data_IF_179091221667
#
_entry.id   IF_179091221667
#
_cell.length_a   1.000
_cell.length_b   1.000
_cell.length_c   1.000
_cell.angle_alpha   90.00
_cell.angle_beta   90.00
_cell.angle_gamma   90.00
#
_symmetry.space_group_name_H-M   'P 1'
#
loop_
_entity.id
_entity.type
_entity.pdbx_description
1 polymer ?
#
# COMPACT_ATOMS: atom_id res chain seq x y z
N UNK A 1 -18.32 22.77 -1.39
CA UNK A 1 -18.65 21.37 -1.66
C UNK A 1 -17.36 20.91 -0.42
N UNK A 2 -18.10 19.60 -0.04
CA UNK A 2 -17.79 18.95 1.36
C UNK A 2 -16.61 17.73 0.41
N UNK A 3 -15.40 18.38 0.52
CA UNK A 3 -14.24 17.41 0.25
C UNK A 3 -14.30 16.18 0.70
N UNK A 4 -15.10 15.39 -0.37
CA UNK A 4 -14.84 13.65 0.48
C UNK A 4 -13.78 13.11 1.14
N UNK A 5 -14.08 12.70 1.98
CA UNK A 5 -12.00 12.35 2.57
C UNK A 5 -11.57 11.58 1.68
N UNK A 6 -10.24 11.39 1.51
CA UNK A 6 -9.74 10.89 0.75
C UNK A 6 -9.51 9.42 1.14
N UNK A 7 -9.47 8.31 0.33
CA UNK A 7 -9.41 6.78 1.33
C UNK A 7 -7.53 6.56 1.22
N UNK A 8 -7.95 6.16 2.74
CA UNK A 8 -6.33 5.26 2.86
C UNK A 8 -6.53 3.83 2.86
N UNK A 9 -5.67 3.33 1.92
CA UNK A 9 -5.45 2.23 2.08
C UNK A 9 -4.40 1.68 2.46
N UNK A 10 -4.27 0.18 2.51
CA UNK A 10 -2.73 -0.59 2.31
C UNK A 10 -2.96 -1.84 1.64
N UNK A 11 -2.10 -2.27 0.52
CA UNK A 11 -1.39 -3.14 -0.09
C UNK A 11 -0.23 -4.03 0.15
N UNK A 12 -0.77 -4.99 0.22
CA UNK A 12 0.73 -5.75 0.43
C UNK A 12 0.53 -7.37 0.01
N UNK A 13 1.63 -7.68 -0.26
CA UNK A 13 2.02 -9.78 -0.61
C UNK A 13 2.76 -9.76 0.72
N UNK A 14 2.50 -11.39 0.83
CA UNK A 14 2.39 -11.92 2.23
C UNK A 14 2.66 -13.50 1.86
N UNK A 15 3.69 -13.71 2.51
CA UNK A 15 3.82 -15.80 2.79
C UNK A 15 2.95 -16.16 3.54
N UNK A 16 2.62 -17.61 3.72
CA UNK A 16 1.64 -18.39 4.82
C UNK A 16 1.82 -17.79 5.89
N UNK A 17 3.18 -17.30 6.18
CA UNK A 17 3.49 -16.89 7.81
C UNK A 17 2.98 -15.45 7.86
N UNK A 18 2.38 -14.74 6.70
CA UNK A 18 2.67 -13.18 7.25
C UNK A 18 3.99 -12.87 6.94
N UNK A 19 4.91 -13.19 6.38
CA UNK A 19 6.27 -12.47 5.65
C UNK A 19 6.09 -12.09 5.04
N UNK A 20 6.76 -10.49 4.32
CA UNK A 20 7.15 -9.83 3.53
C UNK A 20 8.25 -9.33 2.45
N UNK A 21 9.38 -10.08 3.45
CA UNK A 21 10.42 -9.89 3.04
C UNK A 21 11.43 -10.51 3.61
N UNK A 22 12.70 -10.72 3.40
CA UNK A 22 14.69 -11.09 3.40
C UNK A 22 15.07 -10.09 3.28
N UNK A 23 15.67 -9.44 3.85
CA UNK A 23 17.16 -8.57 3.87
C UNK A 23 16.18 -7.13 2.26
N UNK A 24 15.35 -6.54 3.48
CA UNK A 24 14.73 -5.35 1.93
C UNK A 24 14.48 -6.01 0.35
N UNK A 25 14.45 -7.32 0.32
CA UNK A 25 14.10 -7.57 -1.07
C UNK A 25 12.90 -9.22 -1.21
N UNK A 26 11.93 -9.06 -1.69
CA UNK A 26 10.94 -9.90 -1.58
C UNK A 26 11.14 -11.17 -1.84
N UNK A 27 10.69 -12.35 -1.31
CA UNK A 27 10.81 -13.52 -1.08
C UNK A 27 10.32 -14.43 -2.57
N UNK A 28 9.33 -13.70 -3.12
CA UNK A 28 9.37 -13.84 -4.90
C UNK A 28 9.10 -13.05 -5.52
N UNK A 29 8.82 -13.30 -6.84
CA UNK A 29 8.72 -13.25 -8.12
C UNK A 29 7.37 -12.85 -9.01
N UNK A 30 6.27 -12.48 -8.71
CA UNK A 30 4.94 -13.08 -9.68
C UNK A 30 4.33 -12.32 -10.36
N UNK A 31 5.03 -11.80 -11.95
CA UNK A 31 4.74 -10.75 -12.75
C UNK A 31 3.49 -10.39 -12.80
N UNK A 32 2.60 -11.24 -12.30
CA UNK A 32 0.47 -11.50 -12.21
C UNK A 32 0.16 -10.39 -11.19
N UNK A 33 0.95 -10.82 -9.86
CA UNK A 33 0.74 -10.37 -8.86
C UNK A 33 1.42 -8.79 -9.07
N UNK A 34 2.10 -8.33 -9.70
CA UNK A 34 2.80 -7.17 -9.83
C UNK A 34 1.79 -6.66 -10.76
N UNK A 35 1.89 -6.63 -12.06
CA UNK A 35 0.32 -6.37 -12.80
C UNK A 35 -0.84 -5.73 -11.84
N UNK A 36 -1.67 -6.52 -10.77
CA UNK A 36 -2.25 -6.91 -9.97
C UNK A 36 -1.92 -5.34 -9.08
N UNK A 37 -0.73 -5.61 -8.38
CA UNK A 37 -0.36 -4.37 -7.82
C UNK A 37 -0.85 -3.03 -8.53
N UNK A 38 -0.30 -3.14 -9.66
CA UNK A 38 -0.07 -1.61 -10.62
C UNK A 38 -1.03 -1.31 -10.95
N UNK A 39 -2.43 -2.63 -11.61
CA UNK A 39 -3.61 -2.24 -11.20
C UNK A 39 -4.47 -1.24 -10.17
N UNK A 40 -4.48 -1.67 -9.41
CA UNK A 40 -4.97 -1.29 -8.62
C UNK A 40 -4.69 -0.10 -8.14
N UNK A 41 -3.43 0.28 -7.87
CA UNK A 41 -2.68 1.56 -7.06
C UNK A 41 -2.63 2.65 -8.08
N UNK A 42 -3.12 2.28 -9.74
CA UNK A 42 -3.32 2.89 -10.75
C UNK A 42 -4.84 3.60 -11.19
N UNK A 43 -5.34 2.82 -10.93
CA UNK A 43 -7.15 2.71 -11.24
C UNK A 43 -7.35 3.75 -10.41
N UNK A 44 -8.20 4.75 -11.08
CA UNK A 44 -9.04 6.31 -10.53
C UNK A 44 -10.07 5.99 -11.52
N UNK A 45 -10.95 7.01 -10.37
CA UNK A 45 -12.06 7.12 -11.13
C UNK A 45 -12.43 8.41 -11.95
N UNK A 46 -11.40 9.69 -11.30
CA UNK A 46 -11.46 10.49 -12.18
C UNK A 46 -9.78 11.09 -12.59
N UNK A 47 -10.41 10.63 -14.35
CA UNK A 47 -9.08 10.34 -15.26
C UNK A 47 -8.32 11.72 -14.83
N UNK A 48 -8.83 12.95 -14.13
CA UNK A 48 -7.84 14.03 -14.39
C UNK A 48 -6.91 13.92 -12.85
N UNK A 49 -7.06 13.09 -11.79
CA UNK A 49 -6.60 12.47 -10.61
C UNK A 49 -5.65 11.43 -10.92
N UNK A 50 -4.58 11.83 -9.84
CA UNK A 50 -4.15 10.46 -9.38
C UNK A 50 -4.01 9.17 -7.65
N UNK A 51 -3.74 8.28 -7.79
CA UNK A 51 -3.61 7.77 -6.31
C UNK A 51 -2.09 8.30 -6.48
N UNK A 52 -1.23 8.34 -4.97
CA UNK A 52 -0.16 8.00 -4.51
C UNK A 52 0.06 6.71 -3.86
N UNK A 53 1.15 6.53 -3.59
CA UNK A 53 2.28 5.53 -3.42
C UNK A 53 2.98 5.97 -2.19
N UNK A 54 2.80 5.21 -0.77
CA UNK A 54 3.41 5.97 0.64
C UNK A 54 4.23 4.71 0.59
N UNK A 55 5.78 4.51 0.99
CA UNK A 55 6.55 4.26 1.65
C UNK A 55 7.74 4.54 2.56
N UNK A 56 8.52 3.64 3.23
CA UNK A 56 9.70 4.20 3.80
C UNK A 56 10.56 3.93 2.73
N UNK A 57 11.72 4.57 3.20
CA UNK A 57 13.36 4.91 2.14
C UNK A 57 13.77 3.44 1.57
N UNK A 58 13.54 2.32 3.19
CA UNK A 58 14.16 0.84 2.49
C UNK A 58 13.11 0.26 0.87
N UNK A 59 11.75 0.30 1.34
CA UNK A 59 11.14 0.29 -0.06
C UNK A 59 11.58 0.95 -1.19
N UNK A 60 11.85 2.32 -1.09
CA UNK A 60 12.49 3.12 -2.29
C UNK A 60 13.15 2.65 -2.78
N UNK A 61 14.37 2.37 -1.82
CA UNK A 61 15.84 1.89 -2.22
C UNK A 61 15.65 0.30 -2.99
N UNK A 62 14.79 -0.25 -2.81
CA UNK A 62 14.51 -1.77 -3.27
C UNK A 62 13.89 -1.65 -4.24
N UNK A 63 13.07 -0.95 -4.97
CA UNK A 63 12.33 -0.46 -6.33
C UNK A 63 13.13 -1.05 -7.33
N UNK A 64 13.12 -1.68 -7.95
CA UNK A 64 13.86 -2.12 -9.58
C UNK A 64 13.35 -0.79 -10.38
N UNK A 65 12.82 0.12 -10.15
CA UNK A 65 12.36 1.02 -11.36
C UNK A 65 11.40 2.28 -10.50
N UNK A 66 12.62 3.49 -10.37
CA UNK A 66 11.62 4.19 -9.01
C UNK A 66 11.87 5.95 -10.13
N UNK A 67 10.95 6.63 -10.07
CA UNK A 67 9.35 6.37 -9.18
C UNK A 67 8.50 5.36 -9.89
N UNK A 68 7.71 4.82 -9.28
CA UNK A 68 6.89 4.16 -9.66
C UNK A 68 5.49 5.17 -10.56
N UNK A 69 5.86 4.48 -11.99
CA UNK A 69 5.14 5.60 -13.41
C UNK A 69 3.36 5.54 -12.45
N UNK A 70 2.73 6.64 -13.36
CA UNK A 70 1.25 6.49 -12.91
C UNK A 70 1.00 7.22 -11.81
N UNK A 71 1.47 7.40 -10.71
CA UNK A 71 1.38 7.73 -9.25
C UNK A 71 1.95 8.56 -8.50
N UNK A 72 1.77 9.33 -8.05
CA UNK A 72 2.58 10.46 -6.86
C UNK A 72 3.39 9.60 -5.60
N UNK A 73 4.69 9.49 -5.57
CA UNK A 73 5.43 8.71 -5.00
C UNK A 73 5.56 9.94 -3.57
N UNK A 74 5.47 8.91 -2.39
CA UNK A 74 5.41 9.89 -1.08
C UNK A 74 6.41 8.65 -0.40
N UNK A 75 7.94 9.52 -0.23
CA UNK A 75 8.96 8.58 0.75
C UNK A 75 8.84 8.94 2.06
N UNK A 76 8.53 8.27 2.90
CA UNK A 76 8.60 8.38 4.51
C UNK A 76 10.15 7.89 5.11
N UNK A 77 11.10 9.19 5.46
CA UNK A 77 12.06 8.94 6.11
C UNK A 77 12.73 10.16 6.91
N UNK A 78 12.93 10.10 8.55
CA UNK A 78 12.98 10.92 9.00
C UNK A 78 15.07 11.59 9.05
N UNK A 79 15.29 10.23 9.25
CA UNK A 79 17.15 10.35 9.19
C UNK A 79 17.46 10.99 7.83
N UNK A 80 16.95 10.13 6.80
CA UNK A 80 17.66 10.91 5.35
C UNK A 80 16.76 11.89 4.66
N UNK A 81 15.94 12.29 5.26
CA UNK A 81 14.97 13.47 5.06
C UNK A 81 15.89 14.13 3.66
N UNK A 82 16.57 15.32 4.25
CA UNK A 82 17.23 16.18 3.54
C UNK A 82 18.31 15.12 2.24
N UNK A 83 18.64 14.23 2.42
CA UNK A 83 19.59 13.17 1.35
C UNK A 83 18.60 12.67 0.32
N UNK A 84 17.55 12.30 0.68
CA UNK A 84 16.05 11.67 -0.41
C UNK A 84 15.68 13.26 -0.95
N UNK A 85 15.53 14.12 -0.33
CA UNK A 85 14.88 15.59 -0.46
C UNK A 85 15.88 16.06 -1.68
N UNK A 86 17.15 15.74 -1.85
CA UNK A 86 18.03 16.60 -2.54
C UNK A 86 17.76 15.64 -3.36
N UNK A 87 18.12 14.24 -3.60
CA UNK A 87 18.35 12.99 -4.45
C UNK A 87 16.95 12.91 -5.69
N UNK A 88 15.84 13.55 -5.06
CA UNK A 88 14.57 13.74 -5.72
C UNK A 88 14.74 15.05 -6.47
N UNK A 89 15.05 16.45 -6.26
CA UNK A 89 15.44 17.62 -6.20
C UNK A 89 15.14 17.74 -7.91
N UNK A 90 15.53 16.82 -8.91
CA UNK A 90 16.20 17.02 -9.85
C UNK A 90 15.03 16.57 -10.89
N UNK A 91 14.35 14.95 -10.13
CA UNK A 91 13.13 14.81 -10.83
C UNK A 91 12.19 15.35 -11.21
N UNK A 92 11.55 15.49 -12.43
CA UNK A 92 10.30 16.22 -12.63
C UNK A 92 8.68 15.97 -12.25
N UNK A 93 9.41 14.13 -11.52
CA UNK A 93 8.51 13.33 -11.06
C UNK A 93 7.63 14.02 -10.42
N UNK A 94 6.51 12.83 -9.91
CA UNK A 94 5.42 13.26 -8.73
C UNK A 94 6.07 12.87 -7.39
N UNK A 95 6.95 12.93 -7.42
CA UNK A 95 8.03 12.81 -5.86
C UNK A 95 7.35 13.75 -4.80
N UNK A 96 7.22 13.10 -3.39
CA UNK A 96 7.21 14.06 -1.98
C UNK A 96 8.12 13.22 -1.41
N UNK A 97 8.66 13.69 -0.62
CA UNK A 97 9.13 13.37 0.68
C UNK A 97 8.65 13.95 1.98
N UNK A 98 8.34 12.94 2.99
CA UNK A 98 7.89 13.47 4.26
C UNK A 98 8.78 12.47 5.25
N UNK A 99 8.74 13.43 6.34
CA UNK A 99 9.55 13.35 8.14
C UNK A 99 8.99 11.52 8.61
N UNK A 100 7.76 11.78 8.73
CA UNK A 100 6.35 10.93 9.06
C UNK A 100 5.70 10.48 8.61
N UNK A 101 4.31 9.51 9.14
CA UNK A 101 3.27 9.39 8.26
C UNK A 101 2.36 10.88 8.33
N UNK A 102 2.00 11.27 9.65
CA UNK A 102 1.49 12.64 9.71
C UNK A 102 1.70 13.76 8.56
N UNK A 103 2.77 14.02 8.18
CA UNK A 103 2.84 14.58 7.12
C UNK A 103 2.44 13.58 5.51
N UNK A 104 2.66 12.79 5.77
CA UNK A 104 2.26 11.65 4.67
C UNK A 104 0.64 12.05 4.68
N UNK A 105 0.46 11.88 5.30
CA UNK A 105 -1.19 11.85 5.45
C UNK A 105 -2.25 13.23 5.24
N UNK A 106 -1.28 14.48 5.73
CA UNK A 106 -1.68 15.88 5.44
C UNK A 106 -1.09 16.37 4.18
N UNK A 107 -0.40 15.83 3.75
CA UNK A 107 0.15 16.13 2.27
C UNK A 107 -1.35 15.48 1.30
N UNK A 108 -1.42 14.24 1.89
CA UNK A 108 -2.82 13.51 1.35
C UNK A 108 -4.17 14.24 0.72
N UNK A 109 -4.23 14.67 2.07
CA UNK A 109 -5.45 15.24 2.77
C UNK A 109 -5.79 16.74 1.90
N UNK A 110 -4.37 17.40 1.93
CA UNK A 110 -4.58 19.03 1.56
C UNK A 110 -4.72 18.39 -0.36
N UNK A 111 -4.25 17.74 -1.10
CA UNK A 111 -4.19 17.77 -2.51
C UNK A 111 -4.99 17.45 -3.16
N UNK A 112 -4.83 18.23 -4.25
CA UNK A 112 -5.94 18.26 -4.91
C UNK A 112 -6.15 17.52 -6.53
N UNK A 113 -4.77 16.95 -6.04
CA UNK A 113 -4.49 15.77 -7.35
C UNK A 113 -4.53 14.33 -6.77
N UNK A 114 -4.98 13.81 -5.71
CA UNK A 114 -4.43 12.72 -5.15
C UNK A 114 -6.15 12.32 -4.67
N UNK A 115 -6.49 11.12 -5.80
CA UNK A 115 -7.69 10.26 -5.41
C UNK A 115 -7.75 9.07 -3.73
N UNK A 116 -6.78 8.69 -4.07
CA UNK A 116 -6.69 7.36 -3.11
C UNK A 116 -5.76 7.50 -2.76
N UNK A 117 -4.76 7.16 -1.68
CA UNK A 117 -3.50 6.59 -1.13
C UNK A 117 -3.21 5.08 -0.47
N UNK A 118 -2.26 4.09 -0.77
CA UNK A 118 -1.68 3.50 -0.79
C UNK A 118 -0.80 2.86 -0.29
N UNK A 119 -0.47 2.42 0.80
CA UNK A 119 0.46 2.34 2.24
C UNK A 119 1.27 1.10 1.34
N UNK A 120 2.39 0.84 0.78
CA UNK A 120 3.13 -0.12 -0.05
C UNK A 120 4.21 -0.70 0.88
N UNK A 121 4.69 -0.04 2.21
CA UNK A 121 5.60 -0.75 2.79
C UNK A 121 6.85 0.10 3.07
N UNK A 122 7.77 -0.51 4.21
CA UNK A 122 7.75 -1.91 4.61
C UNK A 122 7.34 -2.03 5.86
N UNK A 123 7.57 -3.05 6.29
CA UNK A 123 7.33 -3.28 7.36
C UNK A 123 6.86 -2.73 8.82
N UNK A 124 8.03 -2.08 8.68
CA UNK A 124 8.29 -0.78 10.15
C UNK A 124 6.37 0.46 9.67
N UNK A 125 6.66 0.54 8.56
CA UNK A 125 5.71 1.91 8.00
C UNK A 125 4.04 0.78 8.42
N UNK A 126 4.34 -0.68 7.76
CA UNK A 126 2.52 -1.58 7.81
C UNK A 126 2.08 -1.70 8.98
N UNK A 127 2.90 -2.10 10.12
CA UNK A 127 2.88 -2.26 11.27
C UNK A 127 2.85 -0.77 11.97
N UNK A 128 3.44 0.01 11.91
CA UNK A 128 3.30 1.88 12.74
C UNK A 128 1.55 2.01 12.39
N UNK A 129 1.57 2.11 10.85
CA UNK A 129 -0.17 2.75 10.21
C UNK A 129 -1.35 1.84 10.92
N UNK A 130 -0.90 0.04 11.26
CA UNK A 130 -2.06 -0.78 12.06
C UNK A 130 -1.98 -0.55 13.53
N UNK A 131 -1.03 -0.06 13.70
CA UNK A 131 -1.07 0.14 15.55
C UNK A 131 -1.60 1.38 15.55
N UNK A 132 -1.21 2.48 15.02
CA UNK A 132 -1.74 4.01 15.48
C UNK A 132 -2.74 4.90 14.57
N UNK A 133 -2.77 4.13 13.65
CA UNK A 133 -4.02 4.39 12.65
C UNK A 133 -5.09 3.69 11.93
N UNK A 134 -4.86 2.35 12.29
CA UNK A 134 -5.82 1.47 12.06
C UNK A 134 -7.15 2.24 11.47
N UNK A 135 -8.09 3.06 11.86
CA UNK A 135 -9.21 3.68 11.91
C UNK A 135 -8.99 4.78 10.81
N UNK A 136 -7.86 5.03 10.47
CA UNK A 136 -7.95 5.74 8.92
C UNK A 136 -7.75 4.80 7.43
N UNK A 137 -7.46 3.29 7.85
CA UNK A 137 -7.25 2.72 6.85
C UNK A 137 -8.46 2.21 6.27
N UNK A 138 -9.21 2.36 4.81
CA UNK A 138 -10.33 1.96 4.46
C UNK A 138 -10.02 0.52 4.18
N UNK A 139 -8.99 0.35 3.34
CA UNK A 139 -9.18 -1.15 3.00
C UNK A 139 -8.08 -2.04 3.26
N UNK A 140 -7.45 -2.92 2.96
CA UNK A 140 -6.64 -3.75 2.89
C UNK A 140 -6.15 -4.50 1.98
N UNK A 141 -5.48 -4.07 1.05
CA UNK A 141 -5.74 -5.40 -0.69
C UNK A 141 -4.42 -6.22 0.01
N UNK A 142 -4.75 -7.90 0.21
CA UNK A 142 -3.47 -8.75 0.16
C UNK A 142 -3.64 -9.54 -0.43
N UNK A 143 -2.49 -10.33 -0.56
CA UNK A 143 -1.51 -11.14 -1.34
C UNK A 143 -1.50 -12.17 -0.54
N UNK A 144 -1.42 -13.39 -0.58
CA UNK A 144 -0.83 -14.18 -0.05
C UNK A 144 -0.31 -15.37 -0.93
N UNK A 145 1.14 -15.63 -0.79
CA UNK A 145 1.57 -16.75 -1.74
C UNK A 145 1.79 -17.98 -0.81
N UNK A 146 1.20 -18.96 -1.33
CA UNK A 146 1.14 -20.28 -0.86
C UNK A 146 2.06 -21.54 -1.22
N UNK A 147 2.86 -21.25 -2.54
CA UNK A 147 3.38 -22.51 -2.83
C UNK A 147 4.19 -23.12 -2.59
N UNK A 148 4.74 -22.25 -1.66
CA UNK A 148 6.15 -23.05 -0.56
C UNK A 148 6.28 -21.99 0.42
N UNK A 149 7.03 -22.37 1.65
CA UNK A 149 7.52 -21.62 2.78
C UNK A 149 8.26 -20.93 2.04
N UNK A 150 8.72 -19.64 2.47
CA UNK A 150 9.34 -18.68 2.29
C UNK A 150 10.09 -18.30 3.66
N UNK A 151 11.24 -17.93 3.76
CA UNK A 151 12.04 -17.72 4.61
C UNK A 151 11.88 -16.12 4.87
N UNK A 152 11.54 -15.69 5.61
CA UNK A 152 11.26 -14.01 6.09
C UNK A 152 11.68 -13.58 7.50
N UNK A 153 12.31 -12.59 7.15
CA UNK A 153 12.80 -11.43 8.65
C UNK A 153 11.73 -10.44 8.67
N UNK A 154 10.99 -10.06 7.50
CA UNK A 154 10.04 -8.95 8.05
C UNK A 154 8.67 -9.23 7.70
N UNK A 155 7.57 -8.74 8.65
CA UNK A 155 6.52 -9.22 8.94
C UNK A 155 5.25 -8.40 8.91
N UNK A 156 4.26 -8.19 8.51
CA UNK A 156 3.04 -7.73 8.69
C UNK A 156 1.89 -8.47 9.58
N UNK A 157 1.60 -7.14 10.81
CA UNK A 157 1.06 -7.87 12.10
C UNK A 157 -0.59 -8.55 11.52
N UNK A 158 -0.43 -9.17 11.07
CA UNK A 158 -1.74 -9.67 10.48
C UNK A 158 -2.56 -10.11 11.55
N UNK A 159 -2.25 -10.43 12.81
CA UNK A 159 -3.45 -10.31 13.83
C UNK A 159 -4.68 -8.94 13.85
N UNK A 160 -3.93 -8.07 13.90
CA UNK A 160 -4.55 -6.61 13.78
C UNK A 160 -5.67 -6.39 12.33
N UNK A 161 -4.75 -6.96 11.16
CA UNK A 161 -5.55 -6.91 10.01
C UNK A 161 -6.89 -7.50 10.19
N UNK A 162 -6.52 -8.94 10.74
CA UNK A 162 -7.72 -10.02 10.48
C UNK A 162 -8.88 -9.05 12.03
N UNK A 163 -8.31 -8.79 12.68
CA UNK A 163 -8.90 -8.36 13.74
C UNK A 163 -9.86 -7.46 12.97
N UNK A 164 -9.49 -6.13 12.80
CA UNK A 164 -10.15 -4.91 11.81
C UNK A 164 -10.80 -4.94 10.66
N UNK A 165 -10.67 -5.94 9.75
CA UNK A 165 -10.99 -5.85 8.51
C UNK A 165 -11.81 -7.60 7.86
N UNK A 166 -12.58 -6.70 7.57
CA UNK A 166 -13.99 -8.06 6.91
C UNK A 166 -13.20 -8.55 5.77
N UNK A 167 -13.11 -9.47 5.47
CA UNK A 167 -12.61 -9.81 3.80
C UNK A 167 -13.40 -10.48 3.58
N UNK A 168 -14.44 -10.02 2.39
CA UNK A 168 -15.75 -10.11 1.16
C UNK A 168 -15.02 -11.17 -0.08
N UNK A 169 -14.26 -10.90 -0.82
CA UNK A 169 -14.01 -11.33 -2.10
C UNK A 169 -12.65 -12.42 -2.14
N UNK A 170 -12.66 -13.01 -3.03
CA UNK A 170 -11.49 -14.53 -2.78
C UNK A 170 -11.28 -14.32 -3.94
N UNK A 171 -10.17 -14.05 -4.84
CA UNK A 171 -10.05 -14.61 -6.05
C UNK A 171 -8.55 -15.43 -5.83
N UNK A 172 -8.93 -16.90 -6.69
CA UNK A 172 -7.90 -17.85 -6.34
C UNK A 172 -7.06 -17.68 -7.64
N UNK A 173 -5.62 -17.74 -7.69
CA UNK A 173 -4.71 -17.90 -9.08
C UNK A 173 -3.98 -19.39 -8.63
N UNK A 174 -4.22 -19.98 -9.53
CA UNK A 174 -3.67 -21.54 -10.19
C UNK A 174 -2.76 -21.19 -11.03
N UNK A 175 -1.27 -20.45 -11.04
CA UNK A 175 -0.61 -20.67 -12.15
C UNK A 175 0.71 -20.74 -10.94
N UNK A 176 2.18 -20.76 -11.58
CA UNK A 176 3.56 -21.80 -11.64
C UNK A 176 3.39 -21.64 -9.74
N UNK A 177 3.03 -19.98 -9.14
CA UNK A 177 3.25 -19.87 -8.09
C UNK A 177 1.54 -19.80 -7.24
N UNK A 178 1.47 -20.28 -6.77
CA UNK A 178 -0.36 -20.50 -6.75
C UNK A 178 -0.21 -18.93 -5.16
N UNK A 179 -1.12 -18.36 -5.23
CA UNK A 179 -1.52 -17.40 -4.42
C UNK A 179 -3.29 -16.59 -4.46
N UNK A 180 -3.39 -15.99 -3.51
CA UNK A 180 -4.74 -15.81 -3.25
C UNK A 180 -5.01 -14.05 -3.06
N UNK A 181 -5.58 -13.33 -3.67
CA UNK A 181 -6.22 -12.13 -3.78
C UNK A 181 -7.07 -11.47 -2.91
N UNK A 182 -7.16 -11.05 -1.95
CA UNK A 182 -8.66 -10.46 -1.41
C UNK A 182 -8.15 -8.81 -0.87
N UNK A 183 -9.41 -8.56 -0.59
CA UNK A 183 -9.78 -7.03 -0.07
C UNK A 183 -11.02 -7.36 1.10
N UNK A 184 -9.92 -6.74 2.12
CA UNK A 184 -10.61 -6.36 3.72
C UNK A 184 -11.11 -4.93 3.47
N UNK A 185 -12.52 -5.04 4.09
CA UNK A 185 -12.97 -3.84 4.88
C UNK A 185 -13.07 -3.73 6.36
N UNK A 186 -12.55 -2.21 6.44
CA UNK A 186 -12.46 -1.57 7.98
C UNK A 186 -13.98 -1.96 8.80
N UNK A 187 -14.06 -2.43 9.63
CA UNK A 187 -15.27 -2.76 10.38
C UNK A 187 -15.33 -1.49 11.13
N UNK A 188 -14.69 -0.60 11.63
CA UNK A 188 -15.38 0.65 12.30
C UNK A 188 -15.54 1.71 11.39
N UNK A 189 -15.27 1.74 9.78
CA UNK A 189 -15.88 2.33 8.99
C UNK A 189 -17.27 2.36 8.32
N UNK A 190 -18.54 3.26 8.39
CA UNK A 190 -19.37 2.70 7.73
C UNK A 190 -19.29 3.38 6.38
N UNK A 191 -19.72 2.00 5.60
CA UNK A 191 -20.03 2.04 3.83
C UNK A 191 -21.40 2.11 3.92
N UNK A 192 -21.29 2.97 2.36
CA UNK A 192 -22.67 2.88 1.78
C UNK A 192 -23.08 1.24 1.72
N UNK A 193 -24.74 1.04 1.76
CA UNK A 193 -25.24 -0.01 1.78
C UNK A 193 -25.32 -0.64 0.12
N UNK A 194 -24.76 -1.38 -0.89
CA UNK A 194 -24.64 -1.34 -1.92
C UNK A 194 -25.94 -2.38 -2.41
N UNK A 195 -26.68 -1.05 -2.87
CA UNK A 195 -28.51 -1.69 -3.21
C UNK A 195 -28.58 -2.15 -4.22
N UNK A 196 -27.77 -2.86 -4.84
CA UNK A 196 -27.60 -3.77 -6.03
C UNK A 196 -27.18 -5.36 -6.02
N UNK A 197 -27.84 -6.07 -4.73
CA UNK A 197 -28.19 -7.04 -4.05
C UNK A 197 -29.28 -7.62 -3.84
N UNK A 198 -30.54 -7.96 -4.53
CA UNK A 198 -30.96 -8.44 -4.45
C UNK A 198 -31.91 -9.04 -5.60
#
# INVERSE_FOLDING_TARGET
MMSSKKEINIIVATSTNYGIGYDNKMCWHIPEELKHFKKITTTVEDKKMKNCVIMGKNTWYSLPKRPLPGRINIIISSADYDKISCEVSYSKDNINVCKNIEEAFKYVEESEEIESAFIIGGAQLYNECLDKYVEKIKYVYMTIVYDKKYECNKFIAANVIFNNFKFEKKDVYNSELNYITMKGYNKGISYPRDESVD
#
